data_IF_718390085494
#
_entry.id   IF_718390085494
#
_cell.length_a   1.000
_cell.length_b   1.000
_cell.length_c   1.000
_cell.angle_alpha   90.00
_cell.angle_beta   90.00
_cell.angle_gamma   90.00
#
_symmetry.space_group_name_H-M   'P 1'
#
loop_
_entity.id
_entity.type
_entity.pdbx_description
1 polymer ?
#
# COMPACT_ATOMS: atom_id res chain seq x y z
N UNK A 1 16.51 -29.08 1.40
CA UNK A 1 16.51 -28.05 1.18
C UNK A 1 16.76 -26.84 1.65
N UNK A 2 17.24 -26.75 2.38
CA UNK A 2 17.75 -25.20 3.46
C UNK A 2 16.98 -23.99 2.96
N UNK A 3 15.76 -24.11 3.74
CA UNK A 3 15.69 -22.97 3.46
C UNK A 3 16.14 -21.28 3.84
N UNK A 4 16.09 -20.59 3.03
CA UNK A 4 16.92 -19.37 3.21
C UNK A 4 16.88 -18.50 4.32
N UNK A 5 17.44 -18.11 5.22
CA UNK A 5 17.05 -17.50 6.47
C UNK A 5 16.32 -16.65 6.50
N UNK A 6 15.09 -15.89 7.21
CA UNK A 6 14.31 -14.94 6.82
C UNK A 6 14.64 -13.65 6.67
N UNK A 7 15.64 -13.29 7.18
CA UNK A 7 16.72 -11.97 6.83
C UNK A 7 16.51 -11.98 5.45
N UNK A 8 17.63 -12.68 5.06
CA UNK A 8 18.07 -12.74 3.46
C UNK A 8 16.76 -12.68 2.73
N UNK A 9 15.65 -13.26 2.59
CA UNK A 9 14.65 -13.58 2.27
C UNK A 9 13.66 -11.80 2.09
N UNK A 10 13.58 -11.73 3.79
CA UNK A 10 13.23 -9.87 3.39
C UNK A 10 13.79 -8.90 2.73
N UNK A 11 15.73 -9.16 2.59
CA UNK A 11 16.10 -8.17 2.32
C UNK A 11 16.17 -8.41 0.59
N UNK A 12 16.00 -9.45 -0.31
CA UNK A 12 15.18 -9.57 -1.08
C UNK A 12 14.31 -8.81 -1.65
N UNK A 13 13.44 -9.57 -0.97
CA UNK A 13 11.73 -8.63 -0.96
C UNK A 13 11.87 -7.08 -0.90
N UNK A 14 12.50 -6.57 -0.22
CA UNK A 14 13.09 -5.09 0.37
C UNK A 14 13.57 -4.53 -1.56
N UNK A 15 14.81 -5.39 -1.92
CA UNK A 15 15.48 -4.96 -2.72
C UNK A 15 14.82 -4.76 -4.15
N UNK A 16 13.34 -5.48 -4.45
CA UNK A 16 12.94 -5.42 -5.63
C UNK A 16 12.11 -4.12 -5.77
N UNK A 17 12.98 -3.43 -6.38
CA UNK A 17 12.17 -1.79 -7.39
C UNK A 17 10.40 -2.31 -8.12
N UNK A 18 10.26 -3.05 -8.64
CA UNK A 18 9.57 -3.49 -9.45
C UNK A 18 8.36 -4.18 -9.15
N UNK A 19 7.42 -3.39 -8.97
CA UNK A 19 6.14 -4.07 -8.35
C UNK A 19 5.49 -5.04 -9.07
N UNK A 20 5.69 -5.36 -10.07
CA UNK A 20 5.55 -6.79 -10.86
C UNK A 20 6.39 -7.86 -10.55
N UNK A 21 7.33 -7.53 -10.39
CA UNK A 21 8.02 -8.66 -9.75
C UNK A 21 7.86 -9.27 -8.36
N UNK A 22 7.37 -7.98 -7.54
CA UNK A 22 7.39 -8.34 -6.21
C UNK A 22 6.22 -9.21 -5.82
N UNK A 23 4.89 -8.95 -6.91
CA UNK A 23 3.78 -9.40 -6.72
C UNK A 23 4.08 -11.45 -7.24
N UNK A 24 4.91 -11.42 -8.59
CA UNK A 24 5.52 -12.62 -9.00
C UNK A 24 6.43 -13.70 -7.68
N UNK A 25 7.27 -12.76 -6.74
CA UNK A 25 7.99 -12.95 -5.57
C UNK A 25 6.65 -13.53 -4.43
N UNK A 26 5.50 -12.98 -4.32
CA UNK A 26 4.91 -13.66 -3.85
C UNK A 26 4.64 -14.86 -4.20
N UNK A 27 4.25 -15.53 -4.79
CA UNK A 27 3.50 -16.97 -5.22
C UNK A 27 4.66 -18.09 -4.42
N UNK A 28 5.76 -17.77 -4.57
CA UNK A 28 7.00 -18.90 -4.68
C UNK A 28 6.66 -19.67 -2.99
N UNK A 29 6.61 -18.86 -2.01
CA UNK A 29 6.00 -19.19 -0.52
C UNK A 29 5.34 -18.64 0.18
N UNK A 30 4.63 -19.46 1.46
CA UNK A 30 3.75 -18.98 2.34
C UNK A 30 4.68 -17.29 3.48
N UNK A 31 6.18 -18.01 3.37
CA UNK A 31 7.06 -16.84 3.88
C UNK A 31 7.10 -14.97 3.04
N UNK A 32 7.04 -15.40 1.96
CA UNK A 32 7.50 -14.80 1.02
C UNK A 32 5.96 -14.08 0.65
N UNK A 33 5.11 -14.71 0.55
CA UNK A 33 3.81 -13.98 0.73
C UNK A 33 3.83 -12.86 1.61
N UNK A 34 3.86 -13.37 3.03
CA UNK A 34 3.58 -12.76 4.29
C UNK A 34 4.45 -11.27 4.15
N UNK A 35 5.78 -11.48 3.24
CA UNK A 35 7.14 -10.92 3.56
C UNK A 35 6.22 -9.43 2.41
N UNK A 36 6.06 -10.19 1.65
CA UNK A 36 5.04 -9.10 0.56
C UNK A 36 4.36 -8.15 0.44
N UNK A 37 3.44 -8.92 1.20
CA UNK A 37 2.35 -8.80 1.86
C UNK A 37 2.22 -7.17 2.61
N UNK A 38 3.52 -7.78 3.58
CA UNK A 38 3.52 -6.62 4.84
C UNK A 38 4.59 -5.48 3.96
N UNK A 39 5.16 -5.52 2.93
CA UNK A 39 5.85 -4.51 2.23
C UNK A 39 4.83 -3.64 1.24
N UNK A 40 3.82 -4.29 0.71
CA UNK A 40 2.80 -3.62 -0.02
C UNK A 40 1.83 -3.26 1.04
N UNK A 41 1.59 -3.16 2.07
CA UNK A 41 0.62 -2.97 2.86
C UNK A 41 1.33 -1.72 3.65
N UNK A 42 2.20 -1.99 3.63
CA UNK A 42 3.37 -1.08 5.03
C UNK A 42 3.10 0.26 4.52
N UNK A 43 2.66 0.66 3.84
CA UNK A 43 2.20 2.36 3.69
C UNK A 43 0.88 2.55 2.47
N UNK A 44 -0.29 2.83 3.00
CA UNK A 44 -1.74 2.94 2.56
C UNK A 44 -1.80 4.18 2.15
N UNK A 45 -2.08 4.15 0.97
CA UNK A 45 -2.67 5.71 0.16
C UNK A 45 -4.24 5.57 0.20
N UNK A 46 -5.17 6.99 0.86
CA UNK A 46 -6.74 6.12 0.67
C UNK A 46 -7.06 8.03 -0.25
N UNK A 47 -7.38 7.74 -1.36
CA UNK A 47 -7.62 8.98 -1.89
C UNK A 47 -9.19 9.37 -1.84
N UNK A 48 -9.74 10.77 -2.01
CA UNK A 48 -11.10 11.31 -1.24
C UNK A 48 -12.14 10.44 -2.36
N UNK A 49 -11.59 9.39 -2.47
CA UNK A 49 -12.95 8.72 -3.83
C UNK A 49 -13.37 7.80 -2.97
N UNK A 50 -14.76 7.46 -3.07
CA UNK A 50 -15.42 6.62 -2.46
C UNK A 50 -15.24 5.30 -2.88
N UNK A 51 -14.76 4.61 -3.96
CA UNK A 51 -13.88 3.61 -4.81
C UNK A 51 -12.51 3.53 -3.78
N UNK A 52 -11.62 4.50 -3.34
CA UNK A 52 -10.64 4.20 -2.69
C UNK A 52 -10.97 4.20 -1.01
N UNK A 53 -12.17 4.45 -0.59
CA UNK A 53 -12.55 4.51 0.66
C UNK A 53 -13.00 3.21 1.06
N UNK A 54 -14.19 2.35 0.05
CA UNK A 54 -14.07 1.39 0.07
C UNK A 54 -13.11 0.00 -0.08
N UNK A 55 -11.96 0.17 -0.71
CA UNK A 55 -10.95 -0.51 -0.77
C UNK A 55 -9.58 -0.33 0.49
N UNK A 56 -9.93 0.77 1.30
CA UNK A 56 -9.37 0.82 2.22
C UNK A 56 -10.45 0.38 3.27
N UNK A 57 -11.47 0.06 3.40
CA UNK A 57 -12.19 -0.29 4.55
C UNK A 57 -12.15 -1.78 4.52
N UNK A 58 -12.09 -2.81 3.39
CA UNK A 58 -11.56 -3.84 2.99
C UNK A 58 -10.12 -4.60 3.70
N UNK A 59 -9.20 -3.30 3.09
CA UNK A 59 -7.85 -3.86 4.21
C UNK A 59 -8.61 -3.65 5.48
N UNK A 60 -8.80 -2.97 5.84
CA UNK A 60 -8.98 -3.24 7.42
C UNK A 60 -9.79 -3.71 7.69
N UNK A 61 -10.86 -4.68 7.17
CA UNK A 61 -11.55 -5.62 7.58
C UNK A 61 -10.61 -7.15 7.66
N UNK A 62 -9.39 -6.95 6.91
CA UNK A 62 -8.85 -7.99 7.09
C UNK A 62 -7.30 -8.23 8.15
N UNK A 63 -7.43 -8.81 8.98
CA UNK A 63 -6.61 -8.53 10.58
C UNK A 63 -5.10 -8.27 9.73
N UNK A 64 -4.44 -9.46 9.49
CA UNK A 64 -2.96 -10.02 8.48
C UNK A 64 -2.59 -8.48 7.66
N UNK A 65 -3.91 -7.59 6.80
CA UNK A 65 -3.18 -6.70 6.01
C UNK A 65 -3.40 -6.03 6.90
N UNK A 66 -4.66 -5.44 8.03
CA UNK A 66 -4.28 -4.20 8.89
C UNK A 66 -3.26 -4.36 9.80
N UNK A 67 -2.44 -5.11 10.29
CA UNK A 67 -1.55 -5.13 11.20
C UNK A 67 -0.15 -4.94 10.49
N UNK A 68 -0.28 -5.03 9.35
CA UNK A 68 1.27 -4.77 8.24
C UNK A 68 1.09 -3.29 8.04
N UNK A 69 -0.09 -2.61 8.26
CA UNK A 69 0.48 -0.75 8.19
C UNK A 69 0.83 -0.31 9.13
N UNK A 70 1.61 0.73 8.74
CA UNK A 70 2.84 1.20 9.77
C UNK A 70 2.62 2.71 9.34
N UNK A 71 1.73 3.53 8.28
CA UNK A 71 1.18 4.71 7.84
C UNK A 71 0.45 5.02 7.08
N UNK A 72 -0.74 5.44 6.88
CA UNK A 72 -2.03 5.84 6.21
C UNK A 72 -1.70 7.34 5.85
N UNK A 73 -1.59 7.43 4.22
CA UNK A 73 -1.85 9.14 3.55
C UNK A 73 -3.86 9.25 2.83
N UNK A 74 -3.86 9.93 3.68
CA UNK A 74 -5.41 10.84 2.94
C UNK A 74 -4.38 11.84 1.72
N UNK A 75 -5.33 11.48 0.91
CA UNK A 75 -4.91 12.43 -0.27
C UNK A 75 -6.11 12.97 -1.03
N UNK A 76 -6.83 14.55 -0.46
CA UNK A 76 -7.46 15.31 -0.57
C UNK A 76 -7.52 15.78 -2.21
N UNK A 77 -8.22 15.40 -2.78
CA UNK A 77 -8.36 16.27 -4.25
C UNK A 77 -8.71 17.67 -4.45
N UNK A 78 -7.70 18.28 -4.27
CA UNK A 78 -8.07 19.77 -4.72
C UNK A 78 -8.71 19.88 -5.34
N UNK A 79 -9.97 20.15 -5.79
CA UNK A 79 -10.97 20.91 -6.12
C UNK A 79 -10.42 22.33 -6.22
N UNK A 80 -10.06 22.27 -7.41
CA UNK A 80 -9.87 24.03 -7.64
C UNK A 80 -11.03 24.78 -8.13
N UNK A 81 -12.24 25.14 -7.56
CA UNK A 81 -13.23 25.84 -7.03
C UNK A 81 -13.10 27.07 -7.80
N UNK A 82 -13.09 27.57 -9.24
CA UNK A 82 -12.47 28.98 -9.65
C UNK A 82 -13.84 29.72 -8.93
N UNK A 83 -13.89 30.17 -7.81
CA UNK A 83 -14.64 31.06 -7.30
C UNK A 83 -14.03 32.55 -7.84
N UNK A 84 -14.83 33.00 -9.05
CA UNK A 84 -15.01 34.40 -9.46
C UNK A 84 -14.95 35.57 -8.32
N UNK A 85 -13.66 35.94 -8.29
CA UNK A 85 -13.46 37.59 -7.59
C UNK A 85 -14.26 38.27 -8.33
N UNK A 86 -15.17 38.62 -7.37
CA UNK A 86 -15.83 40.01 -8.10
C UNK A 86 -15.04 41.05 -7.60
N UNK A 87 -13.77 41.32 -8.37
CA UNK A 87 -13.35 42.98 -8.24
C UNK A 87 -14.59 44.27 -7.88
N UNK A 88 -14.81 44.28 -7.02
CA UNK A 88 -15.51 45.83 -7.15
C UNK A 88 -14.55 46.92 -6.69
N UNK A 89 -13.87 47.52 -8.08
CA UNK A 89 -13.93 49.05 -7.50
C UNK A 89 -14.33 50.06 -8.90
#
# INVERSE_FOLDING_TARGET
>A
MDSLPYEFLKAIVDRVSRRKDVLGIRTLSKTLCTLVTRRIFRHVMVQSTVKSARGFDEILGHDTIARSIEAITFLEAWRHDEGKFVQSH
#
